data_IF_981548264746
#
_entry.id   IF_981548264746
#
_cell.length_a   1.000
_cell.length_b   1.000
_cell.length_c   1.000
_cell.angle_alpha   90.00
_cell.angle_beta   90.00
_cell.angle_gamma   90.00
#
_symmetry.space_group_name_H-M   'P 1'
#
loop_
_entity.id
_entity.type
_entity.pdbx_description
1 polymer ?
#
# COMPACT_ATOMS: atom_id res chain seq x y z
N UNK A 1 23.86 17.33 -6.33
CA UNK A 1 22.40 16.80 -7.05
C UNK A 1 21.60 16.37 -6.15
N UNK A 2 20.71 16.65 -6.57
CA UNK A 2 19.13 16.40 -6.28
C UNK A 2 18.95 14.98 -5.73
N UNK A 3 18.93 14.64 -4.42
CA UNK A 3 19.26 12.88 -4.40
C UNK A 3 17.56 12.45 -5.07
N UNK A 4 17.27 11.99 -6.14
CA UNK A 4 16.60 11.22 -6.69
C UNK A 4 16.03 10.38 -5.48
N UNK A 5 14.73 10.89 -4.52
CA UNK A 5 14.20 10.00 -3.56
C UNK A 5 13.75 8.61 -4.39
N UNK A 6 14.68 7.89 -3.77
CA UNK A 6 14.77 6.23 -3.91
C UNK A 6 13.14 5.84 -3.95
N UNK A 7 12.53 5.37 -5.43
CA UNK A 7 11.32 5.18 -5.37
C UNK A 7 10.37 3.91 -4.18
N UNK A 8 9.98 4.60 -2.93
CA UNK A 8 10.22 3.76 -1.81
C UNK A 8 8.53 2.90 -1.85
N UNK A 9 8.34 1.92 -2.24
CA UNK A 9 7.02 1.61 -1.70
C UNK A 9 6.88 0.52 -0.56
N UNK A 10 5.39 0.25 0.23
CA UNK A 10 4.75 -0.37 1.02
C UNK A 10 4.36 -1.40 0.41
N UNK A 11 3.91 -2.88 0.99
CA UNK A 11 3.57 -3.96 0.50
C UNK A 11 2.54 -4.19 1.76
N UNK A 12 0.89 -3.88 1.12
CA UNK A 12 0.01 -4.62 2.39
C UNK A 12 -0.66 -5.98 1.50
N UNK A 13 -0.86 -6.90 2.49
CA UNK A 13 -1.15 -8.26 2.33
C UNK A 13 -1.76 -8.64 3.39
N UNK A 14 -3.08 -9.28 3.02
CA UNK A 14 -3.80 -10.44 3.94
C UNK A 14 -3.22 -11.74 4.32
N UNK A 15 -3.32 -11.72 5.84
CA UNK A 15 -2.99 -12.99 6.37
C UNK A 15 -2.38 -14.14 4.89
N UNK A 16 -1.96 -15.16 5.06
CA UNK A 16 -1.66 -16.48 4.72
C UNK A 16 -1.34 -15.88 3.08
N UNK A 17 -0.88 -14.69 2.47
CA UNK A 17 -0.79 -15.01 1.30
C UNK A 17 0.53 -14.35 0.67
N UNK A 18 1.54 -15.02 1.29
CA UNK A 18 3.15 -14.98 0.58
C UNK A 18 3.30 -15.03 -0.80
N UNK A 19 2.53 -15.97 -1.53
CA UNK A 19 2.33 -16.31 -3.13
C UNK A 19 1.79 -14.76 -3.40
N UNK A 20 1.33 -14.16 -3.05
CA UNK A 20 0.52 -12.70 -3.29
C UNK A 20 1.91 -11.48 -3.08
N UNK A 21 2.44 -11.67 -1.71
CA UNK A 21 3.35 -10.86 -1.17
C UNK A 21 4.65 -11.08 -2.40
N UNK A 22 5.50 -12.17 -2.51
CA UNK A 22 6.33 -12.56 -3.98
C UNK A 22 5.59 -12.22 -4.87
N UNK A 23 4.64 -12.15 -5.55
CA UNK A 23 4.27 -11.49 -6.42
C UNK A 23 4.19 -9.96 -6.94
N UNK A 24 3.75 -9.19 -6.00
CA UNK A 24 3.59 -8.07 -5.59
C UNK A 24 5.12 -7.40 -5.44
N UNK A 25 6.05 -8.14 -4.58
CA UNK A 25 7.34 -7.66 -4.36
C UNK A 25 8.04 -7.59 -5.99
N UNK A 26 7.91 -8.87 -6.67
CA UNK A 26 8.75 -8.50 -8.09
C UNK A 26 7.79 -8.24 -8.94
N UNK A 27 6.64 -7.51 -8.70
CA UNK A 27 6.77 -6.42 -9.29
C UNK A 27 6.76 -4.56 -9.15
N UNK A 28 7.04 -4.63 -8.23
CA UNK A 28 7.96 -3.74 -7.51
C UNK A 28 9.22 -3.42 -7.72
N UNK A 29 10.08 -4.37 -7.55
CA UNK A 29 11.50 -4.68 -8.55
C UNK A 29 11.66 -4.02 -9.43
N UNK A 30 10.56 -4.77 -10.56
CA UNK A 30 10.49 -4.49 -11.88
C UNK A 30 10.10 -3.58 -12.11
N UNK A 31 9.36 -2.47 -11.56
CA UNK A 31 9.12 -0.83 -11.70
C UNK A 31 10.00 -0.42 -10.68
N UNK A 32 11.36 -0.67 -10.51
CA UNK A 32 12.63 0.39 -9.99
C UNK A 32 12.25 0.63 -8.49
N UNK A 33 10.64 -0.01 -7.75
CA UNK A 33 10.55 0.42 -6.72
C UNK A 33 11.76 -0.38 -5.87
N UNK A 34 11.75 0.06 -4.53
CA UNK A 34 12.40 -0.48 -3.27
C UNK A 34 11.31 -0.60 -2.24
N UNK A 35 10.97 -1.74 -1.98
CA UNK A 35 9.86 -2.43 -0.91
C UNK A 35 10.59 -2.14 0.42
N UNK A 36 9.89 -1.27 0.85
CA UNK A 36 10.60 -0.79 2.66
C UNK A 36 9.67 -2.00 3.50
N UNK A 37 9.05 -2.07 3.64
CA UNK A 37 8.02 -3.33 4.32
C UNK A 37 6.89 -3.89 3.71
N UNK A 38 6.86 -5.38 3.80
CA UNK A 38 6.04 -6.14 3.78
C UNK A 38 5.12 -6.30 4.41
N UNK A 39 3.67 -5.87 4.70
CA UNK A 39 2.70 -6.25 5.94
C UNK A 39 1.86 -7.05 5.37
N UNK A 40 2.32 -7.70 6.76
CA UNK A 40 0.69 -9.23 6.79
C UNK A 40 -0.93 -8.70 7.74
N UNK A 41 -1.28 -8.61 6.95
CA UNK A 41 -2.19 -8.42 8.10
C UNK A 41 -3.53 -9.17 8.71
N UNK A 42 -2.13 -9.83 9.69
CA UNK A 42 -2.38 -10.61 10.95
C UNK A 42 -2.86 -10.71 12.23
N UNK A 43 -3.04 -8.84 12.25
CA UNK A 43 -3.60 -8.18 13.70
C UNK A 43 -3.44 -6.89 13.56
N UNK A 44 -4.42 -6.55 14.60
CA UNK A 44 -5.05 -4.85 14.50
C UNK A 44 -4.07 -3.84 14.51
N UNK A 45 -2.69 -4.02 14.93
CA UNK A 45 -1.44 -2.80 14.11
C UNK A 45 -1.14 -2.72 13.57
N UNK A 46 -1.95 -3.88 11.77
CA UNK A 46 -1.11 -4.02 10.69
C UNK A 46 -1.62 -2.55 10.09
N UNK A 47 -2.78 -2.63 10.18
CA UNK A 47 -3.64 -0.85 9.60
C UNK A 47 -2.91 0.30 10.24
N UNK A 48 -2.23 0.04 11.55
CA UNK A 48 -1.97 1.00 12.39
C UNK A 48 -0.69 1.60 11.43
N UNK A 49 0.08 0.36 11.44
CA UNK A 49 1.65 0.35 10.76
C UNK A 49 1.68 0.96 9.41
N UNK A 50 0.59 0.29 8.72
CA UNK A 50 0.37 1.40 7.61
C UNK A 50 0.35 2.84 7.47
N UNK A 51 -0.60 3.65 8.05
CA UNK A 51 -0.74 4.73 8.66
C UNK A 51 0.31 5.54 9.08
N UNK A 52 1.24 4.72 10.18
CA UNK A 52 2.24 5.40 10.33
C UNK A 52 3.59 5.26 9.31
N UNK A 53 3.65 4.69 8.25
CA UNK A 53 4.31 4.78 6.54
C UNK A 53 3.33 6.05 6.21
N UNK A 54 2.48 6.11 6.24
CA UNK A 54 1.71 7.20 5.31
C UNK A 54 2.16 8.69 5.34
N UNK A 55 2.12 8.77 7.18
CA UNK A 55 2.57 10.38 7.47
C UNK A 55 3.52 10.71 8.00
N UNK A 56 4.69 9.26 7.72
CA UNK A 56 6.39 9.77 7.30
C UNK A 56 6.89 10.03 6.21
N UNK A 57 5.91 9.95 5.28
CA UNK A 57 6.21 10.75 3.45
C UNK A 57 7.49 9.60 3.07
N UNK A 58 7.65 8.19 4.08
CA UNK A 58 8.89 7.08 3.41
C UNK A 58 8.75 6.43 2.55
N UNK A 59 7.60 6.67 2.14
CA UNK A 59 6.83 5.86 0.66
C UNK A 59 6.12 6.76 0.23
N UNK A 60 5.91 6.47 -1.64
CA UNK A 60 5.20 7.62 -2.74
C UNK A 60 4.24 6.47 -2.91
N UNK A 61 3.85 5.09 -2.31
CA UNK A 61 2.65 4.18 -2.86
C UNK A 61 2.37 2.85 -2.32
N UNK A 62 1.69 2.64 -1.71
CA UNK A 62 1.27 0.96 -1.46
C UNK A 62 0.79 0.55 -2.07
N UNK A 63 0.97 -1.21 -2.39
CA UNK A 63 0.80 -1.88 -3.11
C UNK A 63 -0.08 -3.02 -2.52
N UNK A 64 -1.18 -3.23 -2.49
CA UNK A 64 -2.46 -4.67 -2.49
C UNK A 64 -2.32 -5.03 -3.46
N UNK A 65 -2.98 -6.04 -3.37
CA UNK A 65 -3.76 -7.06 -4.61
C UNK A 65 -5.58 -6.27 -4.23
N UNK A 66 -5.62 -6.10 -3.49
CA UNK A 66 -7.42 -5.57 -3.32
C UNK A 66 -7.45 -4.82 -2.45
N UNK A 67 -8.03 -3.55 -2.31
CA UNK A 67 -8.39 -2.86 -1.20
C UNK A 67 -8.58 -3.13 -0.34
N UNK A 68 -9.83 -4.16 -0.22
CA UNK A 68 -10.23 -4.94 0.57
C UNK A 68 -9.37 -5.75 1.36
N UNK A 69 -8.08 -5.93 0.95
CA UNK A 69 -7.04 -6.55 1.99
C UNK A 69 -6.26 -5.58 3.42
N UNK A 70 -6.59 -4.28 3.10
CA UNK A 70 -6.39 -3.45 4.11
C UNK A 70 -7.76 -3.38 4.88
N UNK A 71 -8.72 -3.72 4.92
CA UNK A 71 -9.98 -3.88 5.95
C UNK A 71 -11.34 -4.44 5.42
N UNK A 72 -12.05 -4.89 6.48
CA UNK A 72 -12.89 -5.77 5.92
C UNK A 72 -14.10 -4.78 6.54
N UNK A 73 -14.14 -3.21 7.22
CA UNK A 73 -14.68 -2.03 7.41
C UNK A 73 -14.40 -1.11 6.33
N UNK A 74 -15.19 -0.71 5.46
CA UNK A 74 -15.48 0.06 4.44
C UNK A 74 -15.04 1.46 4.97
N UNK A 75 -15.03 1.81 6.44
CA UNK A 75 -14.89 3.00 6.65
C UNK A 75 -13.58 3.11 7.19
N UNK A 76 -13.08 1.97 7.59
CA UNK A 76 -11.84 2.32 7.81
C UNK A 76 -10.45 2.29 6.35
N UNK A 77 -11.23 1.34 5.35
CA UNK A 77 -10.64 1.46 4.27
C UNK A 77 -10.55 3.10 3.77
N UNK A 78 -12.18 3.75 3.65
CA UNK A 78 -11.96 5.30 3.92
C UNK A 78 -10.87 5.87 4.39
N UNK A 79 -10.87 5.53 5.34
CA UNK A 79 -9.94 6.16 6.35
C UNK A 79 -8.34 6.54 5.88
N UNK A 80 -8.07 5.52 5.61
CA UNK A 80 -6.53 4.89 4.86
C UNK A 80 -6.58 5.63 3.81
N UNK A 81 -7.46 5.65 3.02
CA UNK A 81 -7.64 5.79 1.41
C UNK A 81 -7.58 7.12 1.09
N UNK A 82 -7.85 8.30 2.28
CA UNK A 82 -7.94 9.41 2.64
C UNK A 82 -6.99 10.44 3.12
N UNK A 83 -6.08 9.45 4.10
CA UNK A 83 -5.28 9.83 4.51
C UNK A 83 -3.97 9.43 3.52
N UNK A 84 -3.97 8.42 2.57
CA UNK A 84 -2.75 8.28 1.86
C UNK A 84 -3.41 9.57 0.63
N UNK A 85 -4.14 9.70 0.61
CA UNK A 85 -4.22 10.91 -0.38
C UNK A 85 -3.98 12.48 -0.24
N UNK A 86 -4.31 12.95 1.19
CA UNK A 86 -3.60 13.68 1.74
C UNK A 86 -2.56 13.69 1.91
N UNK A 87 -1.28 13.39 1.61
CA UNK A 87 -0.17 12.90 2.02
C UNK A 87 0.59 12.53 0.60
N UNK A 88 -0.12 12.67 -0.58
CA UNK A 88 0.20 12.13 -1.86
C UNK A 88 0.44 11.08 -2.31
N UNK A 89 0.08 9.81 -1.37
CA UNK A 89 0.31 8.82 -1.62
C UNK A 89 -0.55 8.03 -2.38
N UNK A 90 -0.11 6.96 -3.22
CA UNK A 90 -1.48 5.78 -4.19
C UNK A 90 -0.98 5.22 -3.79
N UNK A 91 -2.40 4.51 -3.34
CA UNK A 91 -2.74 3.04 -3.30
C UNK A 91 -3.16 2.19 -4.49
N UNK A 92 -2.49 1.16 -4.95
CA UNK A 92 -2.46 0.70 -5.68
C UNK A 92 -2.64 -0.62 -5.97
N UNK A 93 -3.52 -1.26 -6.77
CA UNK A 93 -3.99 -2.59 -6.80
C UNK A 93 -3.57 -3.74 -7.66
N UNK A 94 -3.60 -4.67 -7.20
CA UNK A 94 -2.97 -6.25 -8.77
C UNK A 94 -4.41 -6.37 -9.32
N UNK A 95 -5.41 -6.28 -8.97
CA UNK A 95 -6.92 -6.50 -9.18
C UNK A 95 -7.06 -5.49 -10.30
N UNK A 96 -6.59 -4.42 -10.18
CA UNK A 96 -6.68 -2.96 -11.35
C UNK A 96 -5.09 -3.01 -12.26
N UNK A 97 -4.52 -3.95 -11.89
CA UNK A 97 -3.08 -3.32 -13.28
C UNK A 97 -2.10 -2.61 -12.00
N UNK A 98 -2.01 -2.28 -11.05
CA UNK A 98 -1.24 -1.62 -10.42
C UNK A 98 -1.56 -0.30 -10.22
N UNK A 99 -2.44 0.25 -11.09
CA UNK A 99 -3.85 1.74 -11.39
C UNK A 99 -4.03 1.84 -9.54
N UNK A 100 -3.96 3.36 -9.42
CA UNK A 100 -4.72 3.95 -8.23
C UNK A 100 -6.01 3.84 -7.78
N UNK A 101 -5.74 2.84 -6.86
CA UNK A 101 -7.10 2.81 -6.36
C UNK A 101 -8.28 4.38 -6.11
N UNK A 102 -9.53 4.26 -6.50
CA UNK A 102 -10.38 5.79 -6.71
C UNK A 102 -11.29 5.40 -5.03
N UNK A 103 -11.02 6.68 -4.08
CA UNK A 103 -12.25 6.74 -3.63
C UNK A 103 -13.74 7.05 -4.04
N UNK A 104 -14.80 6.49 -4.20
CA UNK A 104 -15.70 6.78 -4.40
C UNK A 104 -17.04 6.92 -3.31
N UNK A 105 -17.09 8.37 -3.34
CA UNK A 105 -17.97 8.87 -2.42
C UNK A 105 -19.72 9.11 -2.46
N UNK A 106 -20.13 7.84 -3.54
CA UNK A 106 -21.49 7.44 -3.94
C UNK A 106 -21.83 6.95 -2.24
#
# INVERSE_FOLDING_TARGET
MQDSKEKQCLIFVRNNANDTADRIEAYAKKSGMKVVETIFNTDKKAVERLRYYIERDVIICVLVRDVVDISMELNEIKAVMTLAAEHGISINAESRGYEPALISYE
#
